data_IF_794125722575
#
_entry.id   IF_794125722575
#
_cell.length_a   1.000
_cell.length_b   1.000
_cell.length_c   1.000
_cell.angle_alpha   90.00
_cell.angle_beta   90.00
_cell.angle_gamma   90.00
#
_symmetry.space_group_name_H-M   'P 1'
#
loop_
_entity.id
_entity.type
_entity.pdbx_description
1 polymer ?
#
# COMPACT_ATOMS: atom_id res chain seq x y z
N UNK A 1 8.30 -24.29 -0.80
CA UNK A 1 7.69 -24.11 0.08
C UNK A 1 7.50 -22.31 -0.51
N UNK A 2 6.23 -22.13 -0.28
CA UNK A 2 5.60 -20.59 -0.54
C UNK A 2 5.83 -19.97 0.23
N UNK A 3 6.46 -18.52 0.08
CA UNK A 3 6.51 -17.14 0.96
C UNK A 3 6.34 -15.79 0.54
N UNK A 4 5.43 -15.10 0.92
CA UNK A 4 5.47 -13.76 0.45
C UNK A 4 5.93 -12.53 1.53
N UNK A 5 6.87 -12.00 0.65
CA UNK A 5 6.96 -10.45 1.79
C UNK A 5 6.53 -9.32 1.44
N UNK A 6 5.83 -8.95 2.25
CA UNK A 6 5.09 -7.58 2.14
C UNK A 6 6.33 -6.21 2.50
N UNK A 7 6.66 -5.41 1.97
CA UNK A 7 7.08 -4.23 1.90
C UNK A 7 6.24 -3.31 1.62
N UNK A 8 6.44 -1.90 2.42
CA UNK A 8 5.35 -0.84 2.73
C UNK A 8 6.20 0.03 1.47
N UNK A 9 6.01 0.83 0.55
CA UNK A 9 6.82 2.07 0.38
C UNK A 9 7.31 2.49 1.42
N UNK A 10 8.47 3.46 0.81
CA UNK A 10 9.15 4.60 1.43
C UNK A 10 8.26 5.91 1.98
N UNK A 11 8.39 6.33 3.15
CA UNK A 11 7.96 7.89 2.97
C UNK A 11 7.77 8.73 1.83
N UNK A 12 6.19 8.94 1.85
CA UNK A 12 5.66 9.62 0.73
C UNK A 12 5.56 11.17 0.68
N UNK A 13 5.50 11.82 -0.12
CA UNK A 13 5.16 13.49 0.29
C UNK A 13 4.55 13.81 1.33
N UNK A 14 4.98 14.41 2.36
CA UNK A 14 4.36 14.57 3.31
C UNK A 14 3.10 15.68 3.52
N UNK A 15 3.47 16.81 2.39
CA UNK A 15 2.65 17.66 2.42
C UNK A 15 2.00 17.93 1.20
N UNK A 16 1.29 16.43 0.73
CA UNK A 16 0.58 15.94 -0.83
C UNK A 16 -1.13 16.06 0.42
N UNK A 17 -2.28 16.43 -0.27
CA UNK A 17 -3.10 16.70 -0.19
C UNK A 17 -4.48 16.03 -1.22
N UNK A 18 -3.83 15.35 -2.55
CA UNK A 18 -4.33 14.39 -3.36
C UNK A 18 -3.65 13.09 -3.53
N UNK A 19 -3.79 12.45 -4.20
CA UNK A 19 -3.67 11.03 -5.05
C UNK A 19 -2.33 11.24 -5.47
N UNK A 20 -2.15 12.02 -6.31
CA UNK A 20 -1.19 12.38 -7.30
C UNK A 20 -0.02 13.00 -6.93
N UNK A 21 -0.21 14.47 -6.01
CA UNK A 21 1.00 14.60 -5.03
C UNK A 21 1.42 14.10 -4.20
N UNK A 22 0.50 13.09 -3.27
CA UNK A 22 1.05 11.84 -2.92
C UNK A 22 2.05 10.55 -3.42
N UNK A 23 1.78 10.56 -4.93
CA UNK A 23 2.53 9.63 -5.37
C UNK A 23 3.67 9.64 -5.54
N UNK A 24 4.69 9.94 -4.64
CA UNK A 24 5.86 10.43 -5.03
C UNK A 24 6.54 10.63 -3.72
N UNK A 25 7.89 9.12 -3.62
CA UNK A 25 8.57 9.44 -2.65
C UNK A 25 9.18 10.44 -1.89
N UNK A 26 9.45 10.77 -0.78
CA UNK A 26 10.16 12.13 0.02
C UNK A 26 12.07 11.68 -0.04
N UNK A 27 12.40 12.48 -0.27
CA UNK A 27 13.88 12.30 0.11
C UNK A 27 14.46 11.18 0.94
N UNK A 28 13.80 11.27 2.01
CA UNK A 28 13.91 10.03 3.34
C UNK A 28 13.42 9.13 2.91
N UNK A 29 11.66 9.04 1.89
CA UNK A 29 11.70 7.85 1.67
C UNK A 29 12.93 6.79 0.55
N UNK A 30 12.82 7.68 0.07
CA UNK A 30 13.96 7.08 -0.81
C UNK A 30 15.36 6.21 -0.24
N UNK A 31 15.97 7.53 0.76
CA UNK A 31 16.84 7.07 1.73
C UNK A 31 16.28 5.07 2.89
N UNK A 32 15.53 5.15 3.02
CA UNK A 32 14.66 4.15 4.12
C UNK A 32 14.62 3.30 2.79
N UNK A 33 14.14 3.33 1.46
CA UNK A 33 14.36 1.96 1.02
C UNK A 33 15.45 1.57 0.64
N UNK A 34 16.61 2.51 0.41
CA UNK A 34 17.79 2.21 -0.08
C UNK A 34 18.49 1.43 1.39
N UNK A 35 17.97 1.92 2.27
CA UNK A 35 18.46 0.72 3.70
C UNK A 35 18.21 -0.40 3.76
N UNK A 36 16.87 -0.38 3.59
CA UNK A 36 16.23 -1.59 3.65
C UNK A 36 16.57 -2.57 2.43
N UNK A 37 16.84 -1.93 1.47
CA UNK A 37 18.01 -3.03 0.29
C UNK A 37 18.79 -3.33 0.55
N UNK A 38 19.96 -2.46 1.22
CA UNK A 38 21.26 -2.96 1.57
C UNK A 38 21.19 -4.09 2.94
N UNK A 39 20.42 -3.28 3.47
CA UNK A 39 19.85 -4.70 4.69
C UNK A 39 19.35 -5.99 4.31
N UNK A 40 18.56 -6.40 3.20
CA UNK A 40 18.24 -7.35 2.73
C UNK A 40 19.46 -7.93 2.00
N UNK A 41 20.23 -6.99 1.72
CA UNK A 41 21.37 -7.91 0.79
C UNK A 41 22.50 -8.26 1.97
N UNK A 42 22.82 -7.62 2.67
CA UNK A 42 23.82 -8.11 3.87
C UNK A 42 23.20 -8.99 4.75
N UNK A 43 21.90 -9.03 4.64
CA UNK A 43 21.39 -10.32 5.36
C UNK A 43 21.57 -11.45 4.20
N UNK A 44 21.60 -11.51 3.49
CA UNK A 44 21.61 -12.82 2.19
C UNK A 44 20.20 -13.23 1.73
N UNK A 45 19.47 -12.18 2.15
CA UNK A 45 18.21 -12.39 1.27
C UNK A 45 17.62 -12.65 0.14
N UNK A 46 17.45 -13.81 -0.47
CA UNK A 46 16.90 -13.92 -1.87
C UNK A 46 15.57 -14.09 -2.31
N UNK A 47 15.14 -13.44 -2.96
CA UNK A 47 13.76 -13.15 -3.47
C UNK A 47 13.67 -14.45 -4.91
N UNK A 48 12.94 -15.50 -5.46
CA UNK A 48 12.61 -15.71 -6.49
C UNK A 48 12.25 -15.20 -7.60
N UNK A 49 10.88 -14.44 -6.86
CA UNK A 49 9.88 -13.74 -7.49
C UNK A 49 10.08 -12.08 -6.51
N UNK A 50 10.06 -11.18 -7.57
CA UNK A 50 9.59 -9.86 -7.55
C UNK A 50 8.81 -9.00 -7.93
N UNK A 51 7.67 -8.21 -7.30
CA UNK A 51 6.44 -7.66 -7.55
C UNK A 51 6.47 -6.15 -7.33
N UNK A 52 5.64 -5.66 -7.70
CA UNK A 52 5.55 -3.82 -7.01
C UNK A 52 3.66 -3.73 -7.78
N UNK A 53 3.23 -3.01 -7.12
CA UNK A 53 2.15 -2.13 -7.30
C UNK A 53 2.25 -1.08 -8.92
N UNK A 54 1.58 -1.27 -9.04
CA UNK A 54 1.61 0.53 -10.21
C UNK A 54 2.43 1.62 -10.21
N UNK A 55 1.24 2.32 -8.67
CA UNK A 55 1.95 3.43 -8.25
C UNK A 55 3.50 3.89 -8.42
N UNK A 56 3.60 4.81 -8.73
CA UNK A 56 4.87 5.60 -8.65
C UNK A 56 6.14 5.56 -7.83
N UNK A 57 4.88 5.59 -6.71
CA UNK A 57 6.28 5.47 -5.71
C UNK A 57 6.42 4.48 -4.62
N UNK A 58 5.61 3.04 -5.56
CA UNK A 58 5.95 1.37 -5.43
C UNK A 58 7.44 1.42 -6.40
N UNK A 59 7.42 1.86 -7.53
CA UNK A 59 8.47 2.08 -8.19
C UNK A 59 9.63 2.48 -7.82
N UNK A 60 9.35 3.44 -7.46
CA UNK A 60 10.90 4.44 -6.69
C UNK A 60 11.12 3.93 -5.43
N UNK A 61 10.43 3.36 -5.18
CA UNK A 61 10.88 2.09 -3.48
C UNK A 61 11.71 0.94 -4.37
N UNK A 62 11.32 0.50 -4.77
CA UNK A 62 11.55 -1.32 -5.73
C UNK A 62 13.23 -0.85 -5.98
N UNK A 63 13.44 0.53 -6.97
CA UNK A 63 14.43 1.13 -7.67
C UNK A 63 15.39 1.64 -6.76
N UNK A 64 14.87 2.56 -5.78
CA UNK A 64 15.99 2.91 -4.12
C UNK A 64 16.27 1.29 -3.60
N UNK A 65 15.66 0.20 -3.49
CA UNK A 65 16.33 -1.05 -2.79
C UNK A 65 16.76 -1.92 -3.88
N UNK A 66 16.88 -1.63 -5.24
CA UNK A 66 17.86 -2.36 -5.95
C UNK A 66 17.61 -3.46 -6.41
N UNK A 67 15.91 -3.54 -6.59
CA UNK A 67 15.21 -4.57 -6.81
C UNK A 67 14.77 -4.32 -8.44
N UNK A 68 15.35 -4.91 -9.28
CA UNK A 68 15.63 -4.57 -10.71
C UNK A 68 14.52 -5.56 -11.37
N UNK A 69 13.53 -5.19 -12.32
CA UNK A 69 12.61 -6.33 -12.99
C UNK A 69 11.63 -6.76 -12.30
N UNK A 70 11.30 -6.02 -11.07
CA UNK A 70 10.01 -6.63 -10.29
C UNK A 70 8.69 -6.27 -11.51
N UNK A 71 7.69 -7.51 -11.46
CA UNK A 71 6.60 -7.23 -12.24
C UNK A 71 5.44 -6.32 -11.45
N UNK A 72 4.82 -5.84 -12.68
CA UNK A 72 3.90 -4.90 -12.32
C UNK A 72 2.53 -5.56 -11.95
N UNK A 73 1.96 -5.66 -10.69
CA UNK A 73 0.37 -5.97 -10.30
C UNK A 73 -0.54 -4.96 -9.87
N UNK A 74 -1.57 -4.97 -10.70
CA UNK A 74 -2.39 -3.36 -10.08
C UNK A 74 -2.96 -4.05 -8.70
N UNK A 75 -2.98 -5.36 -8.76
CA UNK A 75 -3.71 -6.04 -7.63
C UNK A 75 -3.42 -5.62 -6.08
N UNK A 76 -2.19 -4.94 -6.32
CA UNK A 76 -1.11 -4.47 -5.05
C UNK A 76 -1.15 -2.80 -4.88
N UNK A 77 -1.57 -2.00 -5.65
CA UNK A 77 -2.22 -0.67 -5.68
C UNK A 77 -3.03 -0.24 -4.25
N UNK A 78 -2.68 1.11 -3.78
CA UNK A 78 -3.41 1.47 -2.83
C UNK A 78 -4.75 1.87 -2.87
N UNK A 79 -5.61 1.43 -1.97
CA UNK A 79 -7.02 2.40 -2.04
C UNK A 79 -6.94 3.79 -2.46
N UNK A 80 -7.60 4.73 -3.12
CA UNK A 80 -7.70 6.61 -3.43
C UNK A 80 -8.24 6.87 -2.19
N UNK A 81 -7.27 6.65 -0.87
CA UNK A 81 -7.28 7.54 -0.22
C UNK A 81 -8.21 8.81 0.48
N UNK A 82 -7.63 9.79 -0.38
CA UNK A 82 -7.75 11.19 -0.30
C UNK A 82 -9.47 11.33 -1.01
N UNK A 83 -9.27 10.91 -2.04
CA UNK A 83 -10.78 10.89 -3.03
C UNK A 83 -11.71 9.90 -2.00
N UNK A 84 -11.40 8.84 -0.79
CA UNK A 84 -12.53 8.43 -0.21
C UNK A 84 -12.64 9.37 1.37
N UNK A 85 -11.63 10.02 1.43
CA UNK A 85 -11.30 10.73 2.72
C UNK A 85 -12.45 11.90 2.42
N UNK A 86 -12.14 12.84 1.31
CA UNK A 86 -13.36 13.68 0.89
C UNK A 86 -14.54 13.35 0.81
N UNK A 87 -14.70 12.25 0.28
CA UNK A 87 -16.34 11.72 0.35
C UNK A 87 -17.17 11.19 1.65
N UNK A 88 -16.49 10.68 2.56
CA UNK A 88 -16.42 10.52 3.99
C UNK A 88 -16.70 12.30 4.67
N UNK A 89 -15.77 13.17 4.13
CA UNK A 89 -16.50 14.55 5.59
C UNK A 89 -17.43 15.00 4.42
N UNK A 90 -17.43 14.74 3.59
CA UNK A 90 -18.58 15.53 2.51
C UNK A 90 -20.07 14.53 3.00
N UNK A 91 -20.05 13.44 3.04
CA UNK A 91 -21.06 12.66 3.11
C UNK A 91 -21.38 12.36 4.90
N UNK A 92 -20.22 12.43 5.86
CA UNK A 92 -20.51 12.01 7.04
C UNK A 92 -20.25 13.80 7.95
N UNK A 93 -19.81 14.47 7.58
CA UNK A 93 -19.42 15.72 8.14
C UNK A 93 -18.30 15.64 9.45
N UNK A 94 -17.47 14.69 8.74
CA UNK A 94 -16.35 14.58 9.88
C UNK A 94 -15.06 14.82 8.65
N UNK A 95 -14.45 16.26 9.79
CA UNK A 95 -13.79 16.63 8.26
C UNK A 95 -12.04 16.30 8.63
N UNK A 96 -11.23 15.83 7.39
CA UNK A 96 -10.00 15.42 7.29
C UNK A 96 -8.83 16.68 8.15
N UNK A 97 -8.68 15.39 9.35
CA UNK A 97 -7.97 16.26 10.05
C UNK A 97 -6.36 16.59 9.96
N UNK A 98 -5.87 17.46 10.12
CA UNK A 98 -4.42 18.41 10.35
C UNK A 98 -3.35 17.45 11.16
N UNK A 99 -3.67 17.56 11.74
CA UNK A 99 -3.31 16.34 13.14
C UNK A 99 -2.41 15.08 12.58
N UNK A 100 -1.82 14.47 13.17
CA UNK A 100 -1.23 12.87 13.53
C UNK A 100 -2.37 12.68 14.45
N UNK A 101 -2.62 12.95 15.49
CA UNK A 101 -3.38 12.72 16.84
C UNK A 101 -4.89 12.51 16.64
N UNK A 102 -5.23 13.62 15.32
CA UNK A 102 -6.41 13.04 14.78
C UNK A 102 -6.65 12.55 14.13
N UNK A 103 -5.66 12.25 13.07
CA UNK A 103 -5.37 11.19 12.15
C UNK A 103 -5.48 10.00 12.53
N UNK A 104 -4.52 9.85 13.47
CA UNK A 104 -5.35 7.95 14.25
C UNK A 104 -7.07 7.75 14.47
N UNK A 105 -7.61 8.90 15.27
CA UNK A 105 -9.02 8.94 15.17
C UNK A 105 -9.92 8.72 13.34
N UNK A 106 -9.86 9.38 13.30
CA UNK A 106 -10.27 9.49 11.43
C UNK A 106 -10.17 8.66 10.98
N UNK A 107 -8.85 7.80 10.77
CA UNK A 107 -8.13 6.55 10.13
C UNK A 107 -9.71 5.56 9.94
N UNK A 108 -9.68 4.61 11.03
CA UNK A 108 -10.48 3.83 11.54
C UNK A 108 -11.67 4.34 11.51
N UNK A 109 -12.29 5.27 11.61
CA UNK A 109 -13.99 5.57 11.26
C UNK A 109 -14.40 5.91 9.51
N UNK A 110 -13.11 6.11 8.95
CA UNK A 110 -13.21 6.20 7.88
C UNK A 110 -13.19 4.78 7.23
N UNK A 111 -12.30 3.97 7.73
CA UNK A 111 -12.27 2.58 6.91
C UNK A 111 -13.48 1.96 7.68
N UNK A 112 -14.31 2.01 8.76
CA UNK A 112 -15.44 1.03 9.14
C UNK A 112 -16.54 1.67 8.43
N UNK A 113 -16.71 2.96 7.95
CA UNK A 113 -18.13 3.43 6.94
C UNK A 113 -17.54 2.67 5.81
N UNK A 114 -16.13 2.80 5.15
CA UNK A 114 -16.17 2.06 3.95
C UNK A 114 -16.28 1.00 3.88
N UNK A 115 -15.91 0.04 4.88
CA UNK A 115 -16.27 -1.53 4.88
C UNK A 115 -17.73 -1.41 4.85
N UNK A 116 -18.36 -1.04 5.89
CA UNK A 116 -20.19 -0.78 5.53
C UNK A 116 -20.96 -0.54 4.65
N UNK A 117 -20.08 0.06 4.02
CA UNK A 117 -21.06 0.40 2.11
C UNK A 117 -21.44 1.88 2.57
N UNK A 118 -21.53 2.64 3.20
CA UNK A 118 -21.90 4.13 4.02
C UNK A 118 -21.28 4.98 3.35
N UNK A 119 -20.11 5.07 2.79
CA UNK A 119 -19.27 6.05 1.74
C UNK A 119 -19.79 5.89 0.25
N UNK A 120 -21.05 6.78 -0.19
CA UNK A 120 -21.72 6.08 -2.14
C UNK A 120 -20.44 6.69 -2.65
N UNK A 121 -20.32 6.48 -4.08
CA UNK A 121 -19.52 7.22 -5.32
C UNK A 121 -17.93 6.66 -4.81
N UNK A 122 -17.52 5.66 -4.06
CA UNK A 122 -16.21 5.26 -3.97
C UNK A 122 -15.68 5.19 -5.12
N UNK A 123 -13.93 5.36 -5.53
CA UNK A 123 -13.82 4.88 -6.53
C UNK A 123 -13.66 3.23 -6.47
N UNK A 124 -13.88 2.50 -5.84
CA UNK A 124 -13.84 1.10 -5.26
C UNK A 124 -14.70 0.70 -3.80
N UNK A 125 -14.89 -0.31 -4.27
CA UNK A 125 -15.56 -0.37 -2.95
C UNK A 125 -14.56 -1.39 -1.95
N UNK A 126 -15.00 -1.80 -0.35
CA UNK A 126 -13.87 -2.35 0.21
C UNK A 126 -14.11 -3.56 -0.09
N UNK A 127 -15.52 -4.46 -0.61
CA UNK A 127 -15.47 -5.63 -0.98
C UNK A 127 -14.66 -6.21 -2.19
N UNK A 128 -14.47 -5.05 -3.11
CA UNK A 128 -13.38 -5.08 -4.30
C UNK A 128 -12.21 -5.06 -4.29
N UNK A 129 -11.84 -3.91 -3.34
CA UNK A 129 -10.26 -3.88 -2.88
C UNK A 129 -9.87 -5.28 -1.68
N UNK A 130 -10.43 -5.77 -1.07
CA UNK A 130 -10.55 -6.80 -0.72
C UNK A 130 -10.36 -8.29 -2.07
N UNK A 131 -11.47 -8.19 -2.45
CA UNK A 131 -10.96 -9.27 -3.57
C UNK A 131 -10.15 -9.30 -4.37
N UNK A 132 -9.29 -8.35 -4.70
CA UNK A 132 -8.33 -8.28 -5.49
C UNK A 132 -6.99 -8.16 -5.15
N UNK A 133 -6.74 -7.28 -3.74
CA UNK A 133 -5.48 -7.92 -2.58
C UNK A 133 -5.89 -9.80 -2.67
N UNK A 134 -6.95 -10.06 -2.45
CA UNK A 134 -6.86 -11.45 -2.14
C UNK A 134 -6.78 -12.56 -3.17
N UNK A 135 -7.46 -11.97 -3.89
CA UNK A 135 -6.66 -12.77 -5.42
C UNK A 135 -5.07 -12.82 -5.71
N UNK A 136 -4.46 -11.21 -5.96
CA UNK A 136 -2.89 -11.71 -5.96
C UNK A 136 -2.34 -12.02 -4.75
N UNK A 137 -2.50 -11.86 -3.45
CA UNK A 137 -1.75 -13.17 -2.73
C UNK A 137 -2.31 -14.65 -2.91
N UNK A 138 -3.05 -15.09 -3.21
CA UNK A 138 -3.37 -16.45 -3.66
C UNK A 138 -2.95 -16.84 -5.38
N UNK A 139 -2.56 -15.91 -5.95
CA UNK A 139 -1.81 -16.53 -7.32
C UNK A 139 -0.25 -16.20 -6.91
N UNK A 140 0.27 -15.54 -6.23
CA UNK A 140 1.80 -15.34 -5.37
C UNK A 140 2.10 -16.89 -4.73
N UNK A 141 0.59 -17.17 -3.63
CA UNK A 141 1.26 -18.66 -3.30
C UNK A 141 1.25 -19.83 -4.12
N UNK A 142 1.00 -19.70 -5.18
CA UNK A 142 1.46 -20.88 -6.13
C UNK A 142 2.61 -20.68 -6.78
N UNK A 143 3.29 -19.36 -6.21
CA UNK A 143 4.74 -19.51 -7.03
C UNK A 143 5.87 -20.42 -6.42
N UNK A 144 6.40 -21.28 -6.63
CA UNK A 144 7.62 -21.49 -5.81
C UNK A 144 9.05 -20.88 -5.34
N UNK A 145 9.57 -20.64 -4.14
CA UNK A 145 9.98 -20.02 -3.30
C UNK A 145 9.30 -18.44 -2.80
N UNK A 146 10.30 -17.83 -2.35
CA UNK A 146 9.87 -16.40 -1.98
C UNK A 146 9.95 -15.61 -2.65
N UNK A 147 8.72 -14.79 -3.10
CA UNK A 147 8.49 -13.71 -3.65
C UNK A 147 8.38 -12.37 -2.74
N UNK A 148 9.12 -11.04 -3.25
CA UNK A 148 8.95 -9.81 -2.56
C UNK A 148 7.76 -8.88 -3.33
N UNK A 149 7.29 -8.01 -2.69
CA UNK A 149 6.04 -7.42 -3.00
C UNK A 149 5.93 -5.54 -2.38
N UNK A 150 6.35 -5.15 -3.07
CA UNK A 150 7.03 -3.56 -2.81
C UNK A 150 4.94 -3.14 -3.22
N UNK A 151 4.84 -2.18 -2.02
CA UNK A 151 3.11 -1.83 -2.11
C UNK A 151 2.87 -0.68 -0.54
N UNK A 152 1.39 -0.59 -0.61
CA UNK A 152 1.15 0.43 0.49
C UNK A 152 0.71 -0.07 1.77
N UNK A 153 0.41 0.68 2.71
CA UNK A 153 0.18 -0.03 3.70
C UNK A 153 -1.44 -0.17 4.12
N UNK A 154 -2.74 0.41 3.34
CA UNK A 154 -3.91 -0.51 2.93
C UNK A 154 -3.86 -2.17 2.71
N UNK A 155 -3.35 -2.25 1.80
CA UNK A 155 -2.88 -3.79 0.61
C UNK A 155 -2.67 -4.61 2.30
N UNK A 156 -1.38 -4.38 3.04
CA UNK A 156 -0.70 -4.75 3.83
C UNK A 156 -1.54 -4.87 5.29
N UNK A 157 -2.74 -3.81 5.56
CA UNK A 157 -3.19 -4.39 6.71
C UNK A 157 -4.17 -4.93 6.18
N UNK A 158 -4.98 -5.26 4.47
CA UNK A 158 -6.21 -6.05 3.97
C UNK A 158 -5.53 -7.63 4.23
N UNK A 159 -4.26 -7.60 3.76
CA UNK A 159 -3.98 -9.15 3.53
C UNK A 159 -2.99 -9.66 5.37
N UNK A 160 -3.03 -8.73 6.02
CA UNK A 160 -3.01 -9.14 7.73
C UNK A 160 -4.85 -9.38 7.71
N UNK A 161 -5.86 -8.95 7.93
CA UNK A 161 -7.13 -9.28 7.69
C UNK A 161 -7.46 -10.77 6.92
N UNK A 162 -6.72 -10.49 5.85
CA UNK A 162 -7.22 -12.36 5.37
C UNK A 162 -6.81 -13.11 5.42
N UNK A 163 -5.40 -13.39 6.22
CA UNK A 163 -4.51 -14.20 6.86
C UNK A 163 -5.08 -14.72 8.56
N UNK A 164 -5.42 -13.60 9.22
CA UNK A 164 -5.41 -14.09 10.34
C UNK A 164 -6.96 -13.93 11.12
#
# INVERSE_FOLDING_TARGET
>A
MSQITLVRHGQANTAARDEVSYDQLSELGARQAGWLGAHLGDAGEVFAHSYRGGLHRHRQTADAMGIEGAETDARFDEMEFFTIAHLFEAQHGVAIPDTREDFVQFMPRMLAAWQADEIADTPESFADFETRVGAGLRDLMQNDGRSIVITSGGVIGMAMRITL
#
